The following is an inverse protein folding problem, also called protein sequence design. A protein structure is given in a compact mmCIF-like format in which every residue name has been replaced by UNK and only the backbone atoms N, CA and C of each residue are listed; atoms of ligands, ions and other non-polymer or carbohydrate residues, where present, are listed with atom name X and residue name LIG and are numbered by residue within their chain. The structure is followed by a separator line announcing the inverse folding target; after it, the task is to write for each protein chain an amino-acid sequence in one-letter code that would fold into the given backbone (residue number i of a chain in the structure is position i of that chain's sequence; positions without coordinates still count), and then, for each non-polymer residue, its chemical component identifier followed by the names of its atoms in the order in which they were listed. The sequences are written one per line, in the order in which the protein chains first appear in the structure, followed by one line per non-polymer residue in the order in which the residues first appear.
data_IF_212966674017
#
_entry.id   IF_212966674017
#
_cell.length_a   1.000
_cell.length_b   1.000
_cell.length_c   1.000
_cell.angle_alpha   90.00
_cell.angle_beta   90.00
_cell.angle_gamma   90.00
#
_symmetry.space_group_name_H-M   'P 1'
#
loop_
_entity.id
_entity.type
_entity.pdbx_description
1 polymer ?
#
# COMPACT_ATOMS: atom_id res chain seq x y z
N UNK A 1 115.64 -51.70 -47.25
CA UNK A 1 115.91 -51.44 -45.58
C UNK A 1 114.47 -51.82 -44.80
N UNK A 2 115.43 -52.28 -43.87
CA UNK A 2 114.55 -53.70 -42.70
C UNK A 2 113.08 -52.37 -42.20
N UNK A 3 111.97 -53.40 -42.68
CA UNK A 3 111.13 -52.49 -41.29
C UNK A 3 111.31 -53.69 -40.25
N UNK A 4 111.25 -53.09 -38.94
CA UNK A 4 111.36 -54.08 -37.66
C UNK A 4 109.66 -54.15 -37.59
N UNK A 5 109.14 -55.01 -37.42
CA UNK A 5 107.99 -55.44 -36.72
C UNK A 5 107.79 -54.93 -35.33
N UNK A 6 106.82 -53.91 -35.34
CA UNK A 6 106.41 -53.52 -34.11
C UNK A 6 105.42 -54.81 -33.37
N UNK A 7 105.38 -54.92 -32.25
CA UNK A 7 105.47 -55.86 -31.52
C UNK A 7 103.50 -55.24 -31.32
N UNK A 8 102.52 -56.74 -31.57
CA UNK A 8 100.95 -56.97 -31.86
C UNK A 8 100.55 -56.06 -31.02
N UNK A 9 101.05 -55.77 -29.61
CA UNK A 9 100.30 -54.90 -28.74
C UNK A 9 100.75 -53.11 -28.52
N UNK A 10 101.67 -53.00 -29.27
CA UNK A 10 102.52 -51.51 -29.41
C UNK A 10 101.31 -50.95 -31.08
N UNK A 11 101.41 -52.05 -31.69
CA UNK A 11 100.32 -51.90 -33.37
C UNK A 11 99.01 -50.94 -32.70
N UNK A 12 97.89 -52.31 -31.73
CA UNK A 12 97.07 -52.16 -31.59
C UNK A 12 96.05 -50.76 -30.83
N UNK A 13 97.65 -50.37 -30.34
CA UNK A 13 97.46 -49.01 -29.23
C UNK A 13 98.15 -47.76 -30.02
N UNK A 14 98.61 -48.08 -31.03
CA UNK A 14 99.24 -47.32 -32.07
C UNK A 14 97.36 -46.91 -32.75
N UNK A 15 97.37 -47.81 -33.09
CA UNK A 15 96.16 -47.56 -34.21
C UNK A 15 94.65 -47.18 -33.45
N UNK A 16 94.52 -47.47 -32.08
CA UNK A 16 93.28 -46.62 -31.44
C UNK A 16 93.71 -45.38 -30.93
N UNK A 17 94.61 -45.23 -30.45
CA UNK A 17 95.62 -43.39 -30.78
C UNK A 17 95.35 -42.75 -32.13
N UNK A 18 95.31 -43.22 -33.05
CA UNK A 18 95.40 -42.63 -34.28
C UNK A 18 93.77 -42.42 -35.10
N UNK A 19 93.24 -43.72 -34.20
CA UNK A 19 91.57 -43.52 -34.87
C UNK A 19 90.80 -42.73 -34.09
N UNK A 20 91.35 -42.64 -32.60
CA UNK A 20 90.96 -41.19 -31.55
C UNK A 20 90.70 -40.01 -32.49
N UNK A 21 89.47 -39.68 -32.87
CA UNK A 21 89.84 -38.19 -33.69
C UNK A 21 89.86 -36.41 -32.45
N UNK A 22 90.95 -36.58 -32.46
CA UNK A 22 90.97 -35.37 -31.58
C UNK A 22 90.98 -33.89 -31.73
N UNK A 23 90.51 -33.65 -33.35
CA UNK A 23 89.60 -32.39 -33.94
C UNK A 23 88.36 -32.13 -33.52
N UNK A 24 87.69 -33.56 -32.93
CA UNK A 24 86.10 -32.80 -32.91
C UNK A 24 85.57 -31.95 -32.13
N UNK A 25 84.61 -30.73 -32.52
CA UNK A 25 85.01 -29.35 -31.49
C UNK A 25 83.94 -29.89 -30.44
N UNK A 26 83.30 -30.78 -30.17
CA UNK A 26 82.83 -31.17 -28.99
C UNK A 26 83.95 -31.95 -28.04
N UNK A 27 84.50 -32.81 -28.37
CA UNK A 27 85.73 -32.93 -28.32
C UNK A 27 86.85 -31.95 -27.12
N UNK A 28 86.89 -30.99 -28.22
CA UNK A 28 87.62 -29.61 -27.80
C UNK A 28 87.27 -28.86 -27.02
N UNK A 29 85.75 -28.62 -27.20
CA UNK A 29 84.76 -28.39 -26.07
C UNK A 29 84.83 -28.84 -24.24
N UNK A 30 84.71 -30.15 -24.53
CA UNK A 30 85.07 -31.11 -23.87
C UNK A 30 86.51 -31.11 -22.69
N UNK A 31 87.71 -30.86 -23.78
CA UNK A 31 88.92 -30.55 -23.10
C UNK A 31 89.06 -29.34 -22.62
N UNK A 32 88.33 -28.32 -23.04
CA UNK A 32 88.26 -27.06 -22.98
C UNK A 32 88.04 -27.16 -21.33
N UNK A 33 86.83 -27.53 -21.49
CA UNK A 33 85.69 -27.64 -20.03
C UNK A 33 86.43 -28.27 -18.73
N UNK A 34 88.01 -29.14 -19.16
CA UNK A 34 87.77 -30.13 -18.18
C UNK A 34 89.36 -29.34 -17.55
N UNK A 35 90.55 -28.62 -18.51
CA UNK A 35 91.24 -27.55 -18.79
C UNK A 35 90.78 -27.20 -17.67
N UNK A 36 89.33 -26.38 -16.83
CA UNK A 36 89.54 -26.02 -16.51
C UNK A 36 89.43 -26.09 -14.94
N UNK A 37 89.15 -27.79 -14.77
CA UNK A 37 89.38 -27.99 -13.06
C UNK A 37 90.75 -29.06 -12.94
N UNK A 38 91.26 -29.38 -14.12
CA UNK A 38 91.99 -30.97 -13.95
C UNK A 38 93.25 -29.74 -14.54
N UNK A 39 93.90 -29.46 -13.26
CA UNK A 39 95.18 -28.48 -13.90
C UNK A 39 96.71 -29.63 -13.83
N UNK A 40 96.44 -30.66 -12.78
CA UNK A 40 97.73 -31.49 -12.33
C UNK A 40 97.35 -32.85 -13.07
N UNK A 41 98.01 -33.24 -13.91
CA UNK A 41 98.48 -34.74 -14.81
C UNK A 41 99.14 -35.92 -14.29
N UNK A 42 98.69 -35.89 -12.60
CA UNK A 42 99.26 -37.03 -12.01
C UNK A 42 98.92 -38.73 -12.12
N UNK A 43 99.38 -39.38 -12.01
CA UNK A 43 98.78 -41.07 -12.38
C UNK A 43 98.04 -41.50 -11.27
N UNK A 44 97.35 -40.51 -10.02
CA UNK A 44 96.44 -40.69 -9.13
C UNK A 44 95.17 -39.96 -9.59
N UNK A 45 95.54 -38.51 -9.69
CA UNK A 45 94.25 -37.67 -10.76
C UNK A 45 94.09 -37.88 -12.21
N UNK A 46 94.77 -38.89 -12.80
CA UNK A 46 94.10 -39.78 -14.35
C UNK A 46 93.07 -40.68 -13.78
N UNK A 47 93.40 -41.82 -12.75
CA UNK A 47 92.47 -42.45 -11.98
C UNK A 47 91.31 -42.37 -11.52
N UNK A 48 91.44 -40.69 -10.86
CA UNK A 48 90.40 -40.20 -10.00
C UNK A 48 89.56 -39.38 -11.05
N UNK A 49 89.94 -39.45 -12.35
CA UNK A 49 89.41 -38.35 -13.34
C UNK A 49 88.03 -38.24 -13.61
N UNK A 50 87.35 -39.39 -14.05
CA UNK A 50 86.30 -39.90 -14.26
C UNK A 50 85.00 -39.78 -13.02
N UNK A 51 85.86 -40.06 -11.36
CA UNK A 51 84.75 -40.08 -10.46
C UNK A 51 84.88 -38.23 -10.19
N UNK A 52 85.80 -37.07 -10.26
CA UNK A 52 85.70 -35.79 -10.38
C UNK A 52 84.79 -34.86 -11.30
N UNK A 53 85.08 -35.84 -12.56
CA UNK A 53 83.96 -35.61 -13.86
C UNK A 53 82.37 -35.72 -13.54
N UNK A 54 82.34 -36.85 -13.19
CA UNK A 54 81.17 -37.40 -12.00
C UNK A 54 80.36 -36.17 -10.93
N UNK A 55 81.52 -36.55 -9.91
CA UNK A 55 80.81 -35.51 -9.06
C UNK A 55 80.65 -34.16 -9.62
N UNK A 56 81.63 -33.60 -10.12
CA UNK A 56 81.06 -32.12 -10.94
C UNK A 56 79.64 -32.14 -11.53
N UNK A 57 79.60 -32.83 -12.73
CA UNK A 57 78.23 -33.20 -13.42
C UNK A 57 77.09 -33.03 -11.92
N UNK A 58 77.03 -33.99 -10.70
CA UNK A 58 76.07 -33.98 -10.00
C UNK A 58 76.39 -32.85 -9.18
N UNK A 59 77.58 -32.10 -9.14
CA UNK A 59 77.59 -30.40 -8.44
C UNK A 59 76.27 -29.65 -9.03
N UNK A 60 76.83 -29.16 -10.24
CA UNK A 60 76.07 -28.54 -11.66
C UNK A 60 74.50 -28.86 -11.49
N UNK A 61 74.48 -30.10 -11.34
CA UNK A 61 73.07 -30.69 -11.62
C UNK A 61 72.29 -30.60 -9.97
N UNK A 62 72.74 -30.97 -9.07
CA UNK A 62 72.32 -29.89 -7.96
C UNK A 62 71.91 -28.63 -7.90
N UNK A 63 73.45 -27.48 -8.42
CA UNK A 63 73.09 -26.26 -7.87
C UNK A 63 72.23 -26.07 -9.31
N UNK A 64 71.82 -26.41 -10.60
CA UNK A 64 70.74 -26.22 -11.20
C UNK A 64 69.16 -26.51 -10.26
N UNK A 65 69.37 -27.96 -9.58
CA UNK A 65 68.01 -27.87 -8.99
C UNK A 65 67.92 -27.18 -7.85
N UNK A 66 68.70 -26.69 -7.20
CA UNK A 66 68.55 -25.48 -6.26
C UNK A 66 68.03 -24.62 -6.56
N UNK A 67 68.57 -24.17 -7.91
CA UNK A 67 68.37 -22.58 -8.62
C UNK A 67 66.72 -22.47 -8.77
N UNK A 68 66.48 -23.50 -9.86
CA UNK A 68 65.43 -24.20 -10.36
C UNK A 68 64.09 -24.15 -9.38
N UNK A 69 64.43 -24.44 -7.94
CA UNK A 69 63.55 -24.64 -7.05
C UNK A 69 62.64 -23.20 -6.71
N UNK A 70 63.06 -22.33 -6.59
CA UNK A 70 62.46 -20.93 -6.17
C UNK A 70 61.49 -21.06 -7.21
N UNK A 71 61.85 -20.90 -8.51
CA UNK A 71 60.68 -20.94 -9.65
C UNK A 71 59.61 -22.03 -9.60
N UNK A 72 60.27 -23.19 -9.36
CA UNK A 72 59.22 -24.04 -9.51
C UNK A 72 57.90 -24.15 -8.55
N UNK A 73 58.36 -23.39 -7.28
CA UNK A 73 57.49 -23.15 -5.57
C UNK A 73 56.50 -22.09 -6.66
N UNK A 74 57.46 -20.77 -6.79
CA UNK A 74 56.59 -19.79 -7.30
C UNK A 74 55.49 -20.12 -8.39
N UNK A 75 56.07 -20.93 -9.64
CA UNK A 75 54.56 -21.53 -10.05
C UNK A 75 53.55 -22.17 -9.82
N UNK A 76 54.25 -23.03 -8.77
CA UNK A 76 52.92 -24.34 -7.89
C UNK A 76 52.16 -23.38 -7.23
N UNK A 77 52.45 -22.21 -6.48
CA UNK A 77 51.45 -20.99 -6.04
C UNK A 77 50.90 -20.42 -6.66
N UNK A 78 51.55 -19.74 -8.26
CA UNK A 78 50.32 -19.57 -9.33
C UNK A 78 49.21 -20.14 -9.39
N UNK A 79 50.25 -21.72 -9.75
CA UNK A 79 48.48 -22.66 -9.91
C UNK A 79 47.79 -22.91 -8.73
N UNK A 80 48.05 -22.77 -7.54
CA UNK A 80 47.18 -22.79 -6.11
C UNK A 80 46.29 -21.83 -6.02
N UNK A 81 46.44 -20.71 -6.51
CA UNK A 81 46.00 -19.67 -6.46
C UNK A 81 45.18 -19.41 -7.43
N UNK A 82 45.50 -19.20 -8.90
CA UNK A 82 44.51 -19.72 -10.13
C UNK A 82 43.13 -20.91 -10.13
N UNK A 83 43.43 -22.20 -9.32
CA UNK A 83 42.69 -23.08 -9.28
C UNK A 83 41.85 -22.50 -7.97
N UNK A 84 42.13 -21.96 -6.79
CA UNK A 84 41.35 -20.88 -5.73
C UNK A 84 40.49 -20.17 -6.43
N UNK A 85 40.79 -19.34 -7.47
CA UNK A 85 39.95 -18.17 -8.14
C UNK A 85 38.90 -19.42 -9.21
N UNK A 86 39.70 -20.40 -9.62
CA UNK A 86 38.38 -21.14 -10.63
C UNK A 86 37.26 -21.63 -9.31
N UNK A 87 37.56 -21.80 -8.37
CA UNK A 87 36.85 -22.72 -7.33
C UNK A 87 35.65 -21.43 -6.83
N UNK A 88 36.17 -20.31 -6.51
CA UNK A 88 35.53 -19.21 -5.83
C UNK A 88 34.51 -19.00 -7.07
N UNK A 89 35.05 -18.46 -8.30
CA UNK A 89 34.06 -18.43 -9.73
C UNK A 89 33.10 -19.51 -9.77
N UNK A 90 33.33 -20.72 -9.87
CA UNK A 90 31.99 -21.53 -9.87
C UNK A 90 31.65 -21.60 -8.49
N UNK A 91 31.67 -21.15 -7.26
CA UNK A 91 30.86 -20.88 -6.02
C UNK A 91 29.86 -19.80 -6.67
N UNK A 92 30.53 -18.74 -6.74
CA UNK A 92 29.79 -17.65 -6.97
C UNK A 92 28.78 -17.98 -8.11
N UNK A 93 29.06 -18.64 -8.96
CA UNK A 93 28.31 -18.95 -10.41
C UNK A 93 26.79 -19.79 -9.90
N UNK A 94 27.23 -20.94 -9.08
CA UNK A 94 26.37 -22.02 -8.98
C UNK A 94 25.22 -20.44 -7.19
N UNK A 95 25.82 -19.88 -6.54
CA UNK A 95 25.26 -19.57 -5.76
C UNK A 95 24.01 -17.91 -6.50
N UNK A 96 24.89 -17.85 -7.49
CA UNK A 96 24.06 -16.84 -8.47
C UNK A 96 22.70 -17.15 -9.09
N UNK A 97 23.20 -18.44 -9.75
CA UNK A 97 22.20 -19.12 -10.55
C UNK A 97 20.86 -19.90 -9.27
N UNK A 98 21.30 -20.36 -8.17
CA UNK A 98 20.29 -20.77 -7.14
C UNK A 98 19.35 -19.19 -6.74
N UNK A 99 20.24 -18.48 -6.52
CA UNK A 99 19.53 -16.87 -6.04
C UNK A 99 18.49 -15.92 -7.39
N UNK A 100 19.00 -16.79 -8.38
CA UNK A 100 18.11 -16.27 -9.64
C UNK A 100 16.76 -16.84 -9.68
N UNK A 101 16.95 -18.51 -9.50
CA UNK A 101 16.25 -19.15 -9.56
C UNK A 101 14.79 -19.01 -8.59
N UNK A 102 15.19 -18.81 -7.25
CA UNK A 102 14.55 -18.41 -6.26
C UNK A 102 14.21 -17.05 -6.23
N UNK A 103 14.35 -16.01 -6.99
CA UNK A 103 14.49 -14.48 -7.26
C UNK A 103 13.33 -14.83 -8.45
N UNK A 104 13.01 -15.60 -9.20
CA UNK A 104 12.05 -15.86 -10.50
C UNK A 104 10.97 -15.99 -9.86
N UNK A 105 10.89 -17.13 -8.73
CA UNK A 105 9.47 -17.65 -8.04
C UNK A 105 8.82 -16.73 -7.45
N UNK A 106 10.15 -15.63 -6.75
CA UNK A 106 9.58 -14.56 -5.51
C UNK A 106 8.66 -13.76 -7.23
N UNK A 107 9.36 -13.42 -7.97
CA UNK A 107 8.81 -12.41 -8.70
C UNK A 107 7.29 -12.71 -9.18
N UNK A 108 7.55 -14.10 -9.54
CA UNK A 108 6.16 -14.96 -10.45
C UNK A 108 5.43 -14.65 -8.99
N UNK A 109 5.16 -14.96 -7.87
CA UNK A 109 4.49 -14.97 -6.82
C UNK A 109 4.04 -14.01 -6.67
N UNK A 110 4.76 -12.84 -6.46
CA UNK A 110 4.37 -11.57 -6.17
C UNK A 110 3.87 -10.63 -7.10
N UNK A 111 4.20 -10.89 -8.48
CA UNK A 111 3.12 -10.37 -9.68
C UNK A 111 1.37 -11.05 -9.86
N UNK A 112 1.31 -12.15 -9.35
CA UNK A 112 0.29 -13.38 -9.10
C UNK A 112 -0.23 -12.25 -7.87
N UNK A 113 -0.02 -12.33 -6.56
CA UNK A 113 -0.37 -11.60 -5.60
C UNK A 113 -0.93 -10.30 -5.82
N UNK A 114 -0.34 -9.47 -6.60
CA UNK A 114 -0.71 -8.17 -6.94
C UNK A 114 -1.47 -7.78 -7.67
N UNK A 115 -1.69 -8.66 -8.72
CA UNK A 115 -3.22 -8.94 -9.58
C UNK A 115 -4.34 -9.37 -9.01
N UNK A 116 -4.30 -10.15 -7.65
CA UNK A 116 -4.85 -10.66 -7.13
C UNK A 116 -5.68 -9.80 -5.84
N UNK A 117 -4.71 -8.80 -5.98
CA UNK A 117 -5.23 -7.35 -4.70
C UNK A 117 -5.76 -6.61 -5.52
N UNK A 118 -5.46 -6.53 -6.88
CA UNK A 118 -5.90 -5.39 -7.50
C UNK A 118 -7.54 -6.00 -8.41
N UNK A 119 -7.39 -6.97 -8.30
CA UNK A 119 -9.12 -7.73 -8.57
C UNK A 119 -9.98 -7.54 -7.29
N UNK A 120 -9.53 -8.31 -6.15
CA UNK A 120 -9.75 -7.90 -5.12
C UNK A 120 -10.47 -6.26 -4.37
N UNK A 121 -9.40 -5.56 -4.55
CA UNK A 121 -9.80 -4.26 -4.18
C UNK A 121 -10.66 -3.59 -5.70
N UNK A 122 -11.04 -3.67 -6.72
CA UNK A 122 -11.88 -3.84 -7.54
C UNK A 122 -13.40 -3.56 -7.17
N UNK A 123 -12.85 -5.52 -6.46
CA UNK A 123 -14.41 -5.71 -6.37
C UNK A 123 -14.91 -5.54 -4.93
N UNK A 124 -14.03 -4.90 -3.84
CA UNK A 124 -14.56 -4.26 -2.94
C UNK A 124 -15.02 -2.78 -2.83
N UNK A 125 -14.38 -1.97 -4.06
CA UNK A 125 -15.04 -0.73 -4.26
C UNK A 125 -16.51 -1.27 -4.86
N UNK A 126 -16.66 -1.76 -6.04
CA UNK A 126 -18.12 -2.04 -6.45
C UNK A 126 -19.07 -2.29 -5.27
N UNK A 127 -18.71 -3.56 -4.72
CA UNK A 127 -19.41 -3.31 -3.00
C UNK A 127 -19.86 -2.94 -2.30
N UNK A 128 -18.80 -1.83 -1.98
CA UNK A 128 -18.78 -0.48 -1.61
C UNK A 128 -19.72 0.38 -1.69
N UNK A 129 -19.47 0.69 -3.15
CA UNK A 129 -20.33 1.23 -3.78
C UNK A 129 -22.09 1.05 -4.01
N UNK A 130 -21.89 -0.38 -4.22
CA UNK A 130 -23.15 -1.16 -4.13
C UNK A 130 -23.74 -1.21 -2.86
N UNK A 131 -23.69 -0.96 -1.71
CA UNK A 131 -23.74 -0.83 -0.06
C UNK A 131 -24.19 0.62 0.15
N UNK A 132 -23.42 1.36 -0.64
CA UNK A 132 -24.15 2.98 -0.48
C UNK A 132 -25.16 3.09 -1.36
N UNK A 133 -25.00 2.58 -2.62
CA UNK A 133 -26.62 2.91 -3.06
C UNK A 133 -27.59 2.25 -3.07
N UNK A 134 -27.91 1.02 -2.42
CA UNK A 134 -28.78 0.12 -1.45
C UNK A 134 -29.02 -0.27 -0.57
N UNK A 135 -28.17 0.13 0.68
CA UNK A 135 -28.06 -0.01 1.91
C UNK A 135 -28.49 1.27 2.85
N UNK A 136 -29.03 1.84 4.01
CA UNK A 136 -29.27 2.46 5.11
C UNK A 136 -27.63 2.17 5.95
N UNK A 137 -27.04 2.80 5.96
CA UNK A 137 -25.81 2.67 7.48
C UNK A 137 -26.31 2.52 8.95
N UNK A 138 -26.16 1.62 10.03
CA UNK A 138 -26.89 1.69 11.05
C UNK A 138 -26.89 3.19 12.03
N UNK A 139 -25.78 3.88 11.73
CA UNK A 139 -26.27 5.49 11.95
C UNK A 139 -27.40 5.97 11.33
N UNK A 140 -27.80 5.82 9.93
CA UNK A 140 -28.45 6.30 9.01
C UNK A 140 -30.13 5.95 10.33
N UNK A 141 -30.02 4.87 10.23
CA UNK A 141 -31.30 4.39 10.60
C UNK A 141 -31.27 4.90 11.93
N UNK A 142 -30.05 4.81 13.08
CA UNK A 142 -30.46 5.45 14.21
C UNK A 142 -30.79 6.67 14.15
N UNK A 143 -30.57 7.50 12.94
CA UNK A 143 -30.69 9.10 12.98
C UNK A 143 -32.29 9.67 12.50
N UNK A 144 -32.87 8.20 11.69
CA UNK A 144 -34.37 8.32 11.68
C UNK A 144 -35.14 7.75 12.79
N UNK A 145 -34.75 7.30 13.84
CA UNK A 145 -35.02 6.72 15.02
C UNK A 145 -35.01 7.51 16.39
N UNK A 146 -34.17 8.05 16.23
CA UNK A 146 -33.58 9.03 17.72
C UNK A 146 -34.26 10.27 18.02
N UNK A 147 -34.82 10.20 19.15
CA UNK A 147 -36.16 11.55 19.15
C UNK A 147 -35.29 12.88 18.67
N UNK A 148 -34.50 13.46 18.86
CA UNK A 148 -33.72 14.76 17.72
C UNK A 148 -33.97 14.65 16.95
N UNK A 149 -34.31 15.95 16.13
CA UNK A 149 -34.19 16.18 14.36
C UNK A 149 -33.14 17.17 14.22
N UNK A 150 -32.32 16.66 13.89
CA UNK A 150 -31.12 17.39 13.62
C UNK A 150 -30.60 17.42 11.70
N UNK A 151 -29.24 18.24 11.45
CA UNK A 151 -29.09 18.22 10.01
C UNK A 151 -28.86 16.21 9.63
N UNK A 152 -28.10 15.78 10.68
CA UNK A 152 -28.00 13.94 10.28
C UNK A 152 -29.41 12.99 9.63
N UNK A 153 -30.50 14.04 10.47
CA UNK A 153 -31.74 13.25 10.27
C UNK A 153 -32.30 13.28 8.84
N UNK A 154 -32.10 14.52 7.95
CA UNK A 154 -32.13 14.96 6.98
C UNK A 154 -31.21 14.65 5.83
N UNK A 155 -30.21 14.35 6.44
CA UNK A 155 -29.11 13.67 5.33
C UNK A 155 -29.67 12.56 5.05
N UNK A 156 -30.06 11.77 6.53
CA UNK A 156 -30.52 10.66 6.22
C UNK A 156 -32.05 9.95 5.49
N UNK A 157 -32.84 11.33 5.39
CA UNK A 157 -33.94 11.04 4.89
C UNK A 157 -33.57 10.93 3.41
N UNK A 158 -33.07 12.37 2.70
CA UNK A 158 -32.58 12.66 1.56
C UNK A 158 -32.03 11.29 0.60
N UNK A 159 -30.92 10.47 1.81
CA UNK A 159 -30.55 9.52 1.21
C UNK A 159 -31.42 7.91 0.96
N UNK A 160 -32.41 7.88 1.92
CA UNK A 160 -33.50 6.73 1.79
C UNK A 160 -34.14 7.32 0.33
N UNK A 161 -34.55 8.23 0.18
CA UNK A 161 -35.04 8.86 -1.08
C UNK A 161 -34.10 8.74 -2.21
N UNK A 162 -33.06 8.92 -1.89
CA UNK A 162 -31.95 8.34 -3.71
C UNK A 162 -32.25 6.96 -3.61
N UNK A 163 -31.94 6.21 -2.43
CA UNK A 163 -31.83 4.38 -2.56
C UNK A 163 -33.40 4.04 -3.28
N UNK A 164 -34.42 4.88 -2.52
CA UNK A 164 -35.77 4.75 -3.22
C UNK A 164 -36.08 4.81 -4.73
N UNK A 165 -35.34 6.19 -5.35
CA UNK A 165 -35.17 6.50 -6.44
C UNK A 165 -34.12 5.07 -7.58
N UNK A 166 -33.20 5.01 -6.70
CA UNK A 166 -31.94 4.02 -7.38
C UNK A 166 -32.54 2.55 -7.62
N UNK A 167 -33.76 1.90 -6.66
CA UNK A 167 -34.41 0.63 -6.76
C UNK A 167 -35.63 1.11 -8.22
N UNK A 168 -35.89 1.48 -8.23
CA UNK A 168 -36.47 2.09 -9.56
C UNK A 168 -35.45 1.55 -11.03
N UNK A 169 -34.56 1.62 -11.14
CA UNK A 169 -33.72 1.33 -12.24
C UNK A 169 -33.47 0.02 -11.77
N UNK A 170 -33.22 -0.85 -10.50
CA UNK A 170 -33.07 -2.19 -10.49
C UNK A 170 -34.55 -3.07 -10.68
N UNK A 171 -35.49 -2.20 -10.47
CA UNK A 171 -37.02 -2.92 -11.00
C UNK A 171 -36.89 -3.26 -13.14
N UNK A 172 -36.21 -2.39 -13.70
CA UNK A 172 -36.01 -2.47 -14.98
C UNK A 172 -35.06 -3.76 -14.87
N UNK A 173 -34.39 -4.00 -14.22
CA UNK A 173 -33.06 -5.32 -14.37
C UNK A 173 -33.70 -6.77 -14.20
N UNK A 174 -33.49 -7.18 -14.14
CA UNK A 174 -33.60 -9.00 -13.76
C UNK A 174 -33.21 -9.07 -12.77
N UNK A 175 -33.24 -8.73 -11.65
CA UNK A 175 -33.14 -8.51 -10.03
C UNK A 175 -34.74 -8.00 -9.55
N UNK A 176 -36.01 -7.90 -10.31
CA UNK A 176 -37.01 -7.33 -9.75
C UNK A 176 -37.49 -7.37 -8.00
N UNK A 177 -37.28 -8.75 -8.17
CA UNK A 177 -37.94 -8.95 -6.53
C UNK A 177 -36.91 -8.41 -5.45
N UNK A 178 -35.72 -8.84 -5.73
CA UNK A 178 -34.67 -7.98 -3.99
C UNK A 178 -35.23 -6.32 -4.48
N UNK A 179 -35.28 -5.47 -5.53
CA UNK A 179 -35.65 -4.13 -5.92
C UNK A 179 -36.70 -3.54 -5.56
N UNK A 180 -38.17 -4.82 -5.49
CA UNK A 180 -39.01 -4.44 -4.79
C UNK A 180 -39.28 -4.58 -2.78
N UNK A 181 -38.36 -5.57 -2.18
CA UNK A 181 -38.10 -5.87 -1.12
C UNK A 181 -37.74 -4.44 -0.76
N UNK A 182 -36.59 -3.85 -1.19
CA UNK A 182 -35.90 -3.03 -0.93
C UNK A 182 -36.68 -1.36 -0.79
N UNK A 183 -37.25 -1.43 -1.86
CA UNK A 183 -38.31 -0.27 -2.26
C UNK A 183 -39.01 -0.33 -0.93
N UNK A 184 -40.11 -1.72 -0.45
CA UNK A 184 -41.21 -1.51 0.31
C UNK A 184 -40.10 -0.98 2.04
N UNK A 185 -39.03 -1.58 1.97
CA UNK A 185 -38.05 -1.36 3.47
C UNK A 185 -37.84 -0.11 3.13
N UNK A 186 -37.54 0.51 2.38
CA UNK A 186 -37.08 2.08 2.04
C UNK A 186 -38.40 2.93 2.46
N UNK A 187 -39.53 2.74 1.74
CA UNK A 187 -40.77 3.43 1.97
C UNK A 187 -41.42 3.17 3.71
N UNK A 188 -41.37 1.99 3.86
CA UNK A 188 -41.47 2.11 5.98
C UNK A 188 -40.68 2.95 6.17
N UNK A 189 -39.44 2.82 5.95
CA UNK A 189 -38.56 3.81 6.82
C UNK A 189 -39.07 5.44 6.31
N UNK A 190 -39.42 6.03 5.06
CA UNK A 190 -39.71 7.39 4.63
C UNK A 190 -41.36 7.61 5.30
N UNK A 191 -41.94 6.64 5.55
CA UNK A 191 -43.22 7.09 6.03
C UNK A 191 -43.22 7.61 7.64
N UNK A 192 -42.16 5.96 7.89
CA UNK A 192 -41.76 6.44 9.64
C UNK A 192 -41.13 7.87 10.11
N UNK A 193 -40.39 8.16 8.96
CA UNK A 193 -39.48 9.45 9.10
C UNK A 193 -40.14 11.17 9.05
N UNK A 194 -41.00 10.67 8.23
CA UNK A 194 -42.18 12.20 7.96
C UNK A 194 -43.20 11.71 8.86
N UNK A 195 -43.72 10.78 8.95
CA UNK A 195 -44.62 11.11 10.47
C UNK A 195 -44.34 11.56 11.26
N UNK A 196 -42.86 11.46 12.13
CA UNK A 196 -41.70 11.83 13.38
C UNK A 196 -41.96 13.91 12.82
N UNK A 197 -41.73 13.40 11.56
CA UNK A 197 -41.02 15.13 11.19
C UNK A 197 -42.78 16.04 11.04
N UNK A 198 -43.43 15.72 11.01
CA UNK A 198 -44.88 16.14 11.14
C UNK A 198 -44.86 15.95 12.43
N UNK A 199 -44.63 15.12 13.63
CA UNK A 199 -45.48 15.13 14.74
C UNK A 199 -44.18 16.70 15.37
N UNK A 200 -42.92 16.35 15.23
CA UNK A 200 -42.04 17.30 15.63
C UNK A 200 -42.54 18.69 15.27
N UNK A 201 -42.55 18.82 14.32
CA UNK A 201 -43.13 20.11 13.26
C UNK A 201 -44.74 20.78 14.44
N UNK A 202 -45.53 19.90 14.57
CA UNK A 202 -46.81 20.28 15.37
C UNK A 202 -46.34 21.36 16.91
N UNK A 203 -44.84 20.04 17.42
CA UNK A 203 -44.87 20.22 18.60
C UNK A 203 -43.91 21.38 18.90
N UNK A 204 -43.49 21.97 17.59
CA UNK A 204 -42.38 23.00 17.81
C UNK A 204 -43.46 23.74 17.67
N UNK A 205 -44.48 23.84 16.91
CA UNK A 205 -45.34 24.70 15.98
C UNK A 205 -46.31 25.16 17.76
N UNK A 206 -46.51 24.37 18.65
CA UNK A 206 -47.59 24.63 19.92
C UNK A 206 -46.69 25.66 20.79
N UNK A 207 -45.22 24.95 20.55
CA UNK A 207 -44.63 26.03 21.52
C UNK A 207 -44.41 27.12 21.49
N UNK A 208 -44.31 27.28 20.07
CA UNK A 208 -44.15 28.34 19.64
C UNK A 208 -45.90 29.52 19.73
N UNK A 209 -46.64 28.65 19.41
CA UNK A 209 -48.21 29.41 19.72
C UNK A 209 -48.05 30.13 21.25
N UNK A 210 -47.88 29.39 22.43
CA UNK A 210 -47.58 30.26 23.35
C UNK A 210 -47.35 31.39 24.04
N UNK A 211 -45.93 31.67 23.06
CA UNK A 211 -45.26 32.60 23.20
C UNK A 211 -45.93 33.64 22.47
N UNK A 212 -45.63 35.18 22.98
CA UNK A 212 -45.80 36.65 21.94
C UNK A 212 -45.16 36.83 21.12
N UNK A 213 -43.98 36.38 20.95
CA UNK A 213 -42.91 36.98 20.17
C UNK A 213 -41.96 35.82 19.50
N UNK A 214 -42.71 35.03 18.62
CA UNK A 214 -42.10 33.60 18.24
C UNK A 214 -40.98 33.94 17.24
N UNK A 215 -40.10 33.47 17.56
CA UNK A 215 -38.88 33.69 16.73
C UNK A 215 -38.83 32.01 15.76
N UNK A 216 -39.02 31.87 15.15
CA UNK A 216 -38.74 30.54 14.47
C UNK A 216 -37.74 30.19 13.62
N UNK A 217 -37.16 29.06 14.58
CA UNK A 217 -35.64 28.32 14.08
C UNK A 217 -35.71 28.19 12.66
N UNK A 218 -34.20 28.38 12.14
CA UNK A 218 -34.36 28.05 10.76
C UNK A 218 -34.37 26.54 10.42
N UNK A 219 -34.28 25.56 11.07
CA UNK A 219 -34.44 24.12 11.67
C UNK A 219 -35.96 23.63 11.23
N UNK A 220 -37.09 24.95 11.62
CA UNK A 220 -38.04 24.28 11.65
C UNK A 220 -39.05 24.95 10.00
N UNK A 221 -37.78 25.66 9.61
CA UNK A 221 -38.05 26.67 7.93
C UNK A 221 -37.95 24.95 6.90
N UNK A 222 -36.64 24.10 7.66
CA UNK A 222 -35.70 23.07 6.66
C UNK A 222 -37.35 21.94 6.80
N UNK A 223 -37.39 22.03 8.03
CA UNK A 223 -38.60 21.05 8.24
C UNK A 223 -39.79 20.93 7.68
N UNK A 224 -40.48 22.23 7.81
CA UNK A 224 -41.77 22.17 7.01
C UNK A 224 -41.41 22.46 5.30
N UNK A 225 -40.52 23.23 4.84
CA UNK A 225 -39.94 22.63 3.74
C UNK A 225 -40.10 21.26 3.11
N UNK A 226 -39.22 20.30 3.67
CA UNK A 226 -39.25 19.18 3.64
C UNK A 226 -40.88 18.41 3.63
N UNK A 227 -41.38 18.69 4.37
CA UNK A 227 -43.01 18.00 4.42
C UNK A 227 -43.68 18.78 3.01
N UNK A 228 -42.96 19.69 2.67
CA UNK A 228 -43.65 20.27 1.15
C UNK A 228 -43.80 19.11 0.49
N UNK A 229 -42.91 18.21 -0.08
CA UNK A 229 -42.43 16.65 -0.78
C UNK A 229 -43.56 15.73 -0.75
N UNK A 230 -44.38 15.88 0.84
CA UNK A 230 -45.44 15.38 0.69
C UNK A 230 -46.66 15.99 0.90
N UNK A 231 -47.75 16.44 0.24
CA UNK A 231 -48.69 17.23 0.02
C UNK A 231 -49.71 17.07 1.13
N UNK A 232 -49.95 16.01 1.07
CA UNK A 232 -51.15 15.35 2.22
C UNK A 232 -50.72 15.53 3.62
N UNK A 233 -49.30 15.20 4.23
CA UNK A 233 -49.16 15.16 5.40
C UNK A 233 -48.61 17.00 5.63
N UNK A 234 -48.66 17.66 4.37
CA UNK A 234 -48.02 19.10 4.46
C UNK A 234 -49.27 20.17 5.20
N UNK A 235 -50.43 19.40 4.29
CA UNK A 235 -51.75 20.06 4.37
C UNK A 235 -52.33 19.87 5.89
N UNK A 236 -51.93 18.59 6.30
CA UNK A 236 -52.72 18.01 7.54
C UNK A 236 -51.99 18.99 8.88
N UNK A 237 -50.31 19.28 8.52
CA UNK A 237 -49.23 19.88 9.70
C UNK A 237 -50.18 21.14 9.23
N UNK A 238 -50.42 21.76 8.34
CA UNK A 238 -50.61 23.35 7.97
C UNK A 238 -52.05 23.22 8.59
N UNK A 239 -53.19 22.52 8.40
CA UNK A 239 -54.92 22.55 9.15
C UNK A 239 -54.54 22.23 10.69
N UNK A 240 -53.58 21.38 11.10
CA UNK A 240 -52.97 21.73 12.62
C UNK A 240 -52.85 22.57 13.05
N UNK A 241 -51.91 23.20 12.31
CA UNK A 241 -50.86 24.41 13.11
C UNK A 241 -52.18 25.66 12.62
N UNK A 242 -52.65 25.59 11.47
CA UNK A 242 -53.85 27.23 11.66
C UNK A 242 -54.81 26.81 13.14
N UNK A 243 -55.45 25.63 13.04
CA UNK A 243 -56.28 25.35 14.45
C UNK A 243 -55.90 25.46 15.71
N UNK A 244 -55.06 25.32 15.75
CA UNK A 244 -53.71 25.55 17.05
C UNK A 244 -53.60 27.01 16.83
N UNK A 245 -53.18 27.57 16.54
CA UNK A 245 -52.84 29.40 16.43
C UNK A 245 -54.24 29.73 16.13
N UNK A 246 -55.59 29.20 15.53
CA UNK A 246 -56.95 29.79 16.23
C UNK A 246 -57.23 30.00 17.53
N UNK A 247 -57.21 28.64 17.94
CA UNK A 247 -57.41 28.30 19.48
C UNK A 247 -56.61 29.31 20.37
N UNK A 248 -55.46 29.42 20.24
CA UNK A 248 -54.50 30.08 21.02
C UNK A 248 -54.60 31.62 21.08
N UNK A 249 -55.12 32.24 19.53
CA UNK A 249 -55.66 33.81 19.74
C UNK A 249 -56.87 33.68 20.47
N UNK A 250 -57.80 32.92 20.10
CA UNK A 250 -59.34 32.88 21.36
C UNK A 250 -58.73 32.53 21.99
N UNK A 251 -58.38 31.73 22.72
CA UNK A 251 -58.11 32.00 24.32
C UNK A 251 -57.63 33.41 24.66
N UNK A 252 -56.60 34.06 24.20
CA UNK A 252 -55.82 35.00 24.35
C UNK A 252 -57.13 36.37 24.00
N UNK A 253 -57.68 36.16 23.60
CA UNK A 253 -58.96 36.99 23.04
C UNK A 253 -59.69 37.09 24.08
N UNK A 254 -60.36 36.05 24.66
CA UNK A 254 -61.18 35.35 25.74
C UNK A 254 -60.08 36.26 26.77
N UNK A 255 -59.47 35.98 27.42
CA UNK A 255 -59.01 36.75 28.72
C UNK A 255 -58.00 37.92 28.77
N UNK A 256 -58.19 38.59 27.12
CA UNK A 256 -58.28 40.64 27.46
C UNK A 256 -59.69 40.57 27.54
N UNK A 257 -60.86 40.12 27.31
CA UNK A 257 -62.08 40.42 27.14
C UNK A 257 -62.79 40.46 28.61
N UNK A 258 -62.16 38.97 29.42
CA UNK A 258 -62.81 38.49 30.77
C UNK A 258 -62.15 39.14 31.67
N UNK A 259 -60.11 38.92 31.78
CA UNK A 259 -59.04 39.28 32.53
C UNK A 259 -58.00 40.52 32.42
N UNK A 260 -58.47 40.77 31.23
CA UNK A 260 -57.52 41.86 30.78
C UNK A 260 -55.66 41.99 30.79
N UNK A 261 -55.25 42.07 30.81
CA UNK A 261 -53.20 41.85 30.70
C UNK A 261 -52.78 41.33 32.05
N UNK A 262 -51.70 40.83 31.86
CA UNK A 262 -51.17 40.25 32.83
C UNK A 262 -50.67 41.60 33.89
N UNK A 263 -50.92 40.85 35.37
CA UNK A 263 -51.31 41.89 36.39
C UNK A 263 -52.41 42.46 36.23
N UNK A 264 -53.38 42.48 35.82
CA UNK A 264 -55.09 43.33 35.73
C UNK A 264 -54.62 44.31 34.94
N UNK A 265 -53.78 44.51 33.96
CA UNK A 265 -53.17 45.90 33.06
C UNK A 265 -52.93 45.60 31.92
N UNK A 266 -53.58 45.80 30.66
CA UNK A 266 -54.60 46.71 30.44
C UNK A 266 -56.11 46.02 31.28
N UNK A 267 -57.05 46.47 31.79
CA UNK A 267 -58.16 46.30 32.59
C UNK A 267 -59.33 45.35 31.34
N UNK A 268 -59.86 44.59 31.75
CA UNK A 268 -60.71 43.99 30.77
C UNK A 268 -61.61 44.86 29.91
N UNK A 269 -61.71 43.94 28.62
CA UNK A 269 -62.40 44.90 27.57
C UNK A 269 -63.54 45.48 28.10
N UNK A 270 -64.45 44.00 28.62
CA UNK A 270 -65.43 43.85 28.96
C UNK A 270 -65.96 45.11 30.14
N UNK A 271 -65.41 45.84 30.91
CA UNK A 271 -65.54 46.51 31.70
C UNK A 271 -66.21 47.99 30.67
N UNK A 272 -65.75 47.79 29.65
CA UNK A 272 -66.78 49.09 28.85
C UNK A 272 -67.42 48.50 27.90
N UNK A 273 -68.23 47.40 28.67
CA UNK A 273 -69.00 47.05 27.73
C UNK A 273 -70.71 48.31 27.64
N UNK A 274 -70.68 48.98 28.82
CA UNK A 274 -71.78 50.13 28.50
C UNK A 274 -71.43 50.84 27.42
N UNK A 275 -70.38 51.45 26.99
CA UNK A 275 -69.85 52.14 26.02
C UNK A 275 -69.84 51.39 24.62
N UNK A 276 -70.70 51.15 23.78
CA UNK A 276 -70.82 51.08 22.35
C UNK A 276 -69.68 51.11 21.30
N UNK A 277 -68.95 52.00 21.11
CA UNK A 277 -68.50 52.58 20.16
C UNK A 277 -66.84 52.69 20.82
N UNK A 278 -66.61 52.52 22.46
CA UNK A 278 -65.16 52.35 22.90
C UNK A 278 -65.32 50.53 23.49
N UNK A 279 -65.92 49.87 23.50
CA UNK A 279 -66.17 48.64 23.67
C UNK A 279 -65.55 47.73 22.65
N UNK A 280 -66.29 48.20 21.16
CA UNK A 280 -66.00 47.65 19.67
C UNK A 280 -64.30 48.15 19.03
N UNK A 281 -64.53 49.52 20.02
CA UNK A 281 -62.90 50.22 19.13
C UNK A 281 -61.97 49.13 20.10
N UNK A 282 -62.17 49.20 21.66
CA UNK A 282 -61.37 48.12 22.53
C UNK A 282 -61.02 46.80 21.60
N UNK A 283 -62.09 46.13 21.20
CA UNK A 283 -61.76 44.84 20.35
C UNK A 283 -60.94 44.96 19.05
N UNK A 284 -61.29 46.07 18.44
CA UNK A 284 -60.72 46.20 17.26
C UNK A 284 -59.22 46.31 17.05
N UNK A 285 -59.25 47.09 18.05
CA UNK A 285 -57.51 47.58 18.74
C UNK A 285 -56.83 46.59 19.52
N UNK A 286 -57.18 45.39 19.84
CA UNK A 286 -56.45 43.75 20.26
C UNK A 286 -56.32 43.28 18.67
N UNK A 287 -57.16 43.61 18.19
CA UNK A 287 -57.24 42.66 16.95
C UNK A 287 -55.85 43.27 15.78
N UNK A 288 -55.85 44.43 15.95
CA UNK A 288 -54.94 45.11 15.40
C UNK A 288 -53.18 44.72 15.88
N UNK A 289 -53.51 45.02 17.18
CA UNK A 289 -52.30 44.39 17.56
C UNK A 289 -51.57 43.19 17.61
N UNK A 290 -52.52 42.25 17.24
CA UNK A 290 -52.61 40.98 17.17
C UNK A 290 -51.76 40.11 16.02
N UNK A 291 -52.92 40.78 15.09
CA UNK A 291 -52.82 40.72 13.52
C UNK A 291 -51.33 41.52 12.81
N UNK A 292 -50.81 42.39 13.22
CA UNK A 292 -49.49 43.21 12.54
C UNK A 292 -48.41 42.52 13.54
N UNK A 293 -48.10 42.04 14.63
CA UNK A 293 -46.96 41.69 15.25
C UNK A 293 -47.18 39.62 14.72
#
# INVERSE_FOLDING_TARGET
MAVTALAPGLSRKLKKVLETRTDSPDLLASLATLSTFYADNTPQARRNLKSSIEQRSLAINHHFLHASLAAQQALDRVEEEVNGLADCCEQIAKALSSCSESTGDIINTTERLKQELELTTQRQEIVSCFLHDYQLSSDEINALREEEIGESFFKALMHVQEIHANCKILLRTHHQRAGLELMDMMSVYQEGAYERLCRWVQAECKKLGDNDNPEVSDLLKTAVHCLKERPVLFKYCTEEIANMRHHALFRRFITALTRGGPGGLPRPIEVHAHDPLRYVGDMLGWLHQVCLL
#
